data_IF_913438657416
#
_entry.id   IF_913438657416
#
_cell.length_a   1.000
_cell.length_b   1.000
_cell.length_c   1.000
_cell.angle_alpha   90.00
_cell.angle_beta   90.00
_cell.angle_gamma   90.00
#
_symmetry.space_group_name_H-M   'P 1'
#
loop_
_entity.id
_entity.type
_entity.pdbx_description
1 polymer ?
#
# COMPACT_ATOMS: atom_id res chain seq x y z
N UNK A 1 -13.77 6.61 1.29
CA UNK A 1 -14.45 5.71 1.76
C UNK A 1 -13.31 5.08 3.03
N UNK A 2 -13.84 5.40 4.26
CA UNK A 2 -12.92 5.05 5.30
C UNK A 2 -12.80 3.67 5.70
N UNK A 3 -11.66 3.31 6.24
CA UNK A 3 -11.23 2.21 6.50
C UNK A 3 -11.88 1.60 8.01
N UNK A 4 -12.65 1.03 7.96
CA UNK A 4 -13.24 0.68 9.19
C UNK A 4 -11.52 -0.51 10.25
N UNK A 5 -11.89 0.23 11.33
CA UNK A 5 -10.78 -0.59 12.30
C UNK A 5 -11.11 -2.25 12.47
N UNK A 6 -12.06 -2.72 12.20
CA UNK A 6 -12.22 -3.89 12.55
C UNK A 6 -11.97 -4.85 11.33
N UNK A 7 -12.04 -4.77 10.18
CA UNK A 7 -11.54 -4.63 8.58
C UNK A 7 -10.04 -4.93 9.06
N UNK A 8 -9.47 -3.72 9.07
CA UNK A 8 -7.69 -3.92 9.79
C UNK A 8 -7.15 -4.88 10.62
N UNK A 9 -8.29 -5.01 12.00
CA UNK A 9 -7.68 -5.95 12.74
C UNK A 9 -7.62 -7.36 12.23
N UNK A 10 -9.23 -7.33 11.27
CA UNK A 10 -9.42 -9.37 10.73
C UNK A 10 -7.80 -9.17 9.61
N UNK A 11 -7.19 -7.94 8.97
CA UNK A 11 -6.63 -8.42 7.97
C UNK A 11 -5.41 -8.78 9.07
N UNK A 12 -4.66 -7.97 9.69
CA UNK A 12 -3.75 -8.06 10.92
C UNK A 12 -3.65 -9.67 11.36
N UNK A 13 -4.90 -10.31 12.01
CA UNK A 13 -4.97 -11.56 12.22
C UNK A 13 -4.99 -12.24 11.31
N UNK A 14 -5.13 -12.29 10.38
CA UNK A 14 -5.22 -13.33 8.94
C UNK A 14 -4.07 -13.33 8.62
N UNK A 15 -3.17 -12.24 8.39
CA UNK A 15 -1.65 -12.39 8.10
C UNK A 15 -0.87 -13.12 9.36
N UNK A 16 -0.75 -12.53 10.60
CA UNK A 16 0.20 -12.92 11.92
C UNK A 16 -0.36 -14.54 12.19
N UNK A 17 -1.53 -14.80 12.01
CA UNK A 17 -1.82 -16.49 12.15
C UNK A 17 -1.09 -17.44 10.46
N UNK A 18 -1.20 -16.47 9.68
CA UNK A 18 -0.62 -17.59 8.37
C UNK A 18 0.68 -18.50 8.51
N UNK A 19 1.07 -19.43 7.85
CA UNK A 19 1.93 -19.71 7.95
C UNK A 19 3.08 -19.76 6.73
N UNK A 20 2.46 -18.71 5.27
CA UNK A 20 3.39 -18.52 3.96
C UNK A 20 3.03 -16.94 4.57
N UNK A 21 4.08 -15.80 4.19
CA UNK A 21 3.92 -14.81 4.01
C UNK A 21 4.46 -14.02 2.48
N UNK A 22 3.99 -13.11 2.23
CA UNK A 22 4.70 -12.89 0.65
C UNK A 22 3.95 -11.80 0.36
N UNK A 23 4.84 -10.63 -0.31
CA UNK A 23 4.35 -9.46 -0.45
C UNK A 23 3.28 -9.44 -1.36
N UNK A 24 2.62 -10.18 -2.70
CA UNK A 24 1.83 -10.28 -2.75
C UNK A 24 0.10 -10.74 -2.14
N UNK A 25 0.85 -11.46 -0.64
CA UNK A 25 -0.37 -12.09 0.00
C UNK A 25 -1.07 -10.57 0.66
N UNK A 26 0.34 -10.15 1.11
CA UNK A 26 -0.10 -8.86 1.80
C UNK A 26 -1.21 -7.81 0.92
N UNK A 27 -0.24 -7.61 -0.35
CA UNK A 27 -0.91 -6.78 -1.22
C UNK A 27 -2.56 -7.31 -1.66
N UNK A 28 -2.69 -8.31 -1.81
CA UNK A 28 -4.28 -9.02 -2.31
C UNK A 28 -5.33 -8.86 -0.66
N UNK A 29 -4.09 -8.32 0.44
CA UNK A 29 -5.09 -8.87 1.52
C UNK A 29 -5.82 -7.46 1.91
N UNK A 30 -4.60 -6.24 1.95
CA UNK A 30 -4.82 -4.93 1.50
C UNK A 30 -5.87 -4.73 0.43
N UNK A 31 -6.18 -4.93 -0.70
CA UNK A 31 -7.12 -4.99 -2.43
C UNK A 31 -9.12 -5.00 -1.34
N UNK A 32 -8.37 -6.55 -0.45
CA UNK A 32 -10.02 -6.99 0.26
C UNK A 32 -10.61 -5.60 1.06
N UNK A 33 -9.75 -4.47 1.73
CA UNK A 33 -10.08 -3.48 2.39
C UNK A 33 -10.79 -2.52 1.51
N UNK A 34 -11.09 -2.40 0.05
CA UNK A 34 -11.44 -1.67 -1.28
C UNK A 34 -10.69 -0.46 -0.81
N UNK A 35 -9.42 -0.48 -0.50
CA UNK A 35 -8.64 0.85 -1.02
C UNK A 35 -7.68 0.84 -2.19
N UNK A 36 -8.58 1.76 -3.22
CA UNK A 36 -7.92 2.02 -4.61
C UNK A 36 -6.53 2.82 -3.88
N UNK A 37 -6.86 3.79 -3.98
CA UNK A 37 -5.60 5.02 -4.12
C UNK A 37 -4.37 4.47 -3.40
N UNK A 38 -2.91 3.86 -4.18
CA UNK A 38 -1.48 3.50 -3.70
C UNK A 38 -1.46 4.49 -2.53
N UNK A 39 -1.51 5.60 -2.39
CA UNK A 39 -1.63 6.38 -0.87
C UNK A 39 -2.20 5.47 0.45
N UNK A 40 -3.64 5.55 0.17
CA UNK A 40 -4.35 4.57 0.84
C UNK A 40 -3.51 3.36 1.70
N UNK A 41 -2.78 2.97 0.35
CA UNK A 41 -2.43 1.13 0.80
C UNK A 41 -1.32 1.15 1.18
N UNK A 42 -0.49 2.75 1.13
CA UNK A 42 1.00 2.88 1.73
C UNK A 42 0.49 3.24 3.36
N UNK A 43 -0.29 3.72 3.60
CA UNK A 43 -0.77 4.04 5.05
C UNK A 43 -0.89 2.77 5.76
N UNK A 44 -1.70 1.87 5.33
CA UNK A 44 -2.08 0.52 5.48
C UNK A 44 -1.11 -0.60 5.86
N UNK A 45 -0.09 -0.67 4.70
CA UNK A 45 1.59 -1.62 5.07
C UNK A 45 1.97 -0.68 6.43
N UNK A 46 2.24 0.55 6.28
CA UNK A 46 2.69 1.38 7.29
C UNK A 46 2.12 0.82 8.19
N UNK A 47 0.86 1.20 8.63
CA UNK A 47 0.31 0.68 9.96
C UNK A 47 0.06 -0.98 10.26
N UNK A 48 0.52 -2.14 9.15
CA UNK A 48 0.53 -3.23 9.81
C UNK A 48 2.01 -3.73 9.97
N UNK A 49 3.53 -2.86 9.30
CA UNK A 49 4.20 -3.03 10.15
C UNK A 49 4.50 -2.45 11.29
N UNK A 50 3.60 -1.26 12.19
CA UNK A 50 3.81 -0.72 13.25
C UNK A 50 2.91 -1.81 13.93
N UNK A 51 1.81 -2.71 13.94
CA UNK A 51 1.43 -3.61 14.32
C UNK A 51 1.99 -4.44 14.72
N UNK A 52 2.79 -5.04 14.00
CA UNK A 52 4.16 -6.56 13.98
C UNK A 52 5.03 -6.05 15.27
N UNK A 53 5.02 -4.55 15.89
CA UNK A 53 6.18 -4.58 16.71
C UNK A 53 5.74 -4.55 17.47
N UNK A 54 3.82 -3.74 17.68
CA UNK A 54 2.92 -3.68 18.90
C UNK A 54 2.69 -4.28 19.42
N UNK A 55 2.23 -5.53 18.67
CA UNK A 55 1.59 -6.92 19.70
C UNK A 55 2.55 -7.50 19.88
N UNK A 56 2.43 -8.35 21.25
CA UNK A 56 3.09 -9.64 21.91
C UNK A 56 3.50 -10.03 21.16
N UNK A 57 4.95 -11.01 20.60
CA UNK A 57 5.22 -11.86 19.44
C UNK A 57 4.54 -13.23 20.11
N UNK A 58 4.30 -13.22 21.37
CA UNK A 58 4.34 -14.69 21.82
C UNK A 58 2.68 -15.33 21.88
N UNK A 59 1.59 -14.27 21.47
CA UNK A 59 0.29 -14.15 21.50
C UNK A 59 -0.12 -14.41 19.93
N UNK A 60 0.88 -13.39 19.07
CA UNK A 60 0.42 -14.11 17.63
C UNK A 60 1.25 -14.29 16.81
N UNK A 61 2.36 -14.56 17.02
CA UNK A 61 3.28 -15.42 15.88
C UNK A 61 3.96 -16.72 16.98
N UNK A 62 3.62 -17.65 15.65
CA UNK A 62 3.86 -18.77 16.07
C UNK A 62 5.49 -18.88 16.41
N UNK A 63 6.29 -18.78 16.22
CA UNK A 63 7.89 -18.38 16.19
C UNK A 63 8.35 -16.98 15.64
N UNK A 64 9.35 -16.84 16.03
CA UNK A 64 10.54 -15.30 16.23
C UNK A 64 10.49 -15.47 14.30
N UNK A 65 10.90 -16.37 14.03
CA UNK A 65 10.91 -16.73 12.26
C UNK A 65 9.78 -16.01 11.46
N UNK A 66 8.25 -16.47 12.33
CA UNK A 66 7.60 -16.15 11.57
C UNK A 66 7.26 -15.10 11.54
N UNK A 67 7.67 -14.16 12.74
CA UNK A 67 7.25 -12.94 12.91
C UNK A 67 8.43 -11.78 11.50
N UNK A 68 9.57 -12.31 11.37
CA UNK A 68 10.30 -11.90 11.15
C UNK A 68 10.18 -11.96 9.33
N UNK A 69 9.60 -12.98 8.76
CA UNK A 69 9.04 -13.31 7.68
C UNK A 69 8.11 -12.59 6.90
N UNK A 70 7.16 -12.60 8.20
CA UNK A 70 6.06 -11.12 8.04
C UNK A 70 6.41 -10.40 8.00
N UNK A 71 7.08 -9.29 8.42
CA UNK A 71 7.92 -7.64 8.38
C UNK A 71 8.77 -7.72 7.20
N UNK A 72 9.29 -9.30 6.52
CA UNK A 72 10.13 -8.88 5.18
C UNK A 72 8.86 -8.89 4.11
N UNK A 73 7.35 -9.67 4.32
CA UNK A 73 6.66 -9.82 3.30
C UNK A 73 6.14 -8.10 3.58
N UNK A 74 6.00 -7.43 4.10
CA UNK A 74 5.38 -6.68 4.57
C UNK A 74 6.48 -5.49 3.85
N UNK A 75 7.89 -4.98 3.70
CA UNK A 75 8.50 -4.49 3.44
C UNK A 75 8.71 -4.16 1.97
N UNK A 76 8.75 -5.81 1.27
CA UNK A 76 8.58 -6.11 -0.36
C UNK A 76 6.81 -5.24 -0.37
N UNK A 77 6.07 -5.73 0.18
CA UNK A 77 4.78 -4.95 -0.42
C UNK A 77 4.73 -3.63 -0.07
N UNK A 78 5.53 -2.70 0.50
CA UNK A 78 6.04 -1.99 0.66
C UNK A 78 6.63 -0.93 -0.45
N UNK A 79 7.77 -1.41 -1.08
CA UNK A 79 8.64 -1.63 -1.82
C UNK A 79 7.90 -1.39 -3.26
N UNK A 80 6.63 -2.17 -3.58
CA UNK A 80 5.87 -2.66 -4.43
C UNK A 80 5.16 -1.39 -4.78
N UNK A 81 4.65 -0.78 -3.62
CA UNK A 81 3.69 0.56 -3.60
C UNK A 81 4.05 1.40 -3.86
N UNK A 82 5.32 2.02 -3.15
CA UNK A 82 6.09 3.18 -3.67
C UNK A 82 6.97 2.80 -5.07
N UNK A 83 7.20 1.77 -5.94
CA UNK A 83 7.33 2.37 -7.08
C UNK A 83 5.60 2.41 -7.62
N UNK A 84 4.96 1.80 -7.31
CA UNK A 84 3.46 2.19 -8.33
C UNK A 84 3.24 4.11 -7.95
N UNK A 85 3.34 4.45 -6.46
CA UNK A 85 3.18 5.79 -6.45
C UNK A 85 4.21 6.67 -7.37
N UNK A 86 5.50 5.94 -7.53
CA UNK A 86 6.29 6.84 -8.24
C UNK A 86 5.85 6.69 -9.88
N UNK A 87 5.40 5.80 -10.21
CA UNK A 87 4.79 5.93 -11.57
C UNK A 87 3.77 6.57 -11.63
N UNK A 88 2.77 6.65 -10.93
CA UNK A 88 1.37 7.56 -10.86
C UNK A 88 1.44 9.01 -11.21
N UNK A 89 2.81 9.46 -10.02
CA UNK A 89 3.46 10.49 -9.85
C UNK A 89 4.04 11.24 -11.51
N UNK A 90 4.77 10.13 -12.21
CA UNK A 90 4.93 10.45 -13.16
C UNK A 90 3.92 10.58 -14.53
N UNK A 91 2.93 9.97 -14.70
CA UNK A 91 2.10 9.54 -15.43
C UNK A 91 1.09 11.30 -15.26
N UNK A 92 1.10 11.89 -13.86
CA UNK A 92 0.32 12.98 -13.80
C UNK A 92 0.86 13.89 -13.91
N UNK A 93 2.33 14.20 -14.09
CA UNK A 93 3.22 15.32 -14.63
C UNK A 93 2.89 15.29 -15.94
N UNK A 94 3.31 14.49 -16.74
CA UNK A 94 3.15 14.32 -17.86
C UNK A 94 1.71 14.86 -18.50
N UNK A 95 0.77 14.18 -18.09
CA UNK A 95 -1.07 14.88 -18.14
C UNK A 95 -0.73 16.13 -17.84
N UNK A 96 -0.11 16.97 -16.69
CA UNK A 96 -0.26 17.99 -17.07
C UNK A 96 0.41 19.06 -17.80
N UNK A 97 1.54 18.77 -18.39
CA UNK A 97 2.36 19.24 -18.96
C UNK A 97 1.49 19.20 -20.86
N UNK A 98 1.03 18.10 -21.11
CA UNK A 98 0.22 18.02 -22.51
C UNK A 98 -1.14 18.68 -22.60
N UNK A 99 -1.60 19.55 -20.99
CA UNK A 99 -2.53 20.41 -20.63
C UNK A 99 -2.29 21.62 -21.29
N UNK A 100 -0.74 22.00 -20.53
CA UNK A 100 -0.32 22.71 -20.33
C UNK A 100 -0.28 23.59 -22.10
N UNK A 101 0.71 22.64 -23.06
CA UNK A 101 0.72 22.91 -24.30
C UNK A 101 -0.81 23.19 -25.19
N UNK A 102 -1.62 22.29 -24.77
CA UNK A 102 -2.78 22.76 -25.49
C UNK A 102 -3.71 23.36 -25.60
N UNK A 103 -3.62 24.33 -24.13
CA UNK A 103 -4.00 25.50 -24.08
C UNK A 103 -3.37 26.78 -24.71
N UNK A 104 -2.06 26.69 -24.46
CA UNK A 104 -1.15 27.74 -25.26
C UNK A 104 -1.47 27.72 -26.80
N UNK A 105 -1.47 26.20 -26.94
CA UNK A 105 -2.22 26.47 -28.74
C UNK A 105 -3.09 26.82 -28.93
N UNK A 106 -4.13 26.74 -28.08
CA UNK A 106 -5.54 27.49 -28.17
C UNK A 106 -5.60 28.83 -28.06
N UNK A 107 -4.98 29.59 -27.75
CA UNK A 107 -4.48 31.06 -26.99
C UNK A 107 -3.67 31.49 -28.23
N UNK A 108 -3.15 30.89 -28.93
CA UNK A 108 -2.24 31.30 -30.13
C UNK A 108 -3.18 31.36 -31.66
N UNK A 109 -4.45 30.66 -31.41
CA UNK A 109 -4.98 30.07 -32.67
C UNK A 109 -6.73 31.77 -32.86
N UNK A 110 -6.85 32.18 -31.52
CA UNK A 110 -7.76 33.44 -31.63
C UNK A 110 -7.82 34.64 -31.97
N UNK A 111 -5.80 34.56 -32.12
CA UNK A 111 -5.33 35.99 -32.75
C UNK A 111 -5.45 36.26 -34.29
#
# INVERSE_FOLDING_TARGET
MAIQFEKMAKLFVELATDNYFSADKVLKLIDKLGVQSFTAKSLVVQALYQAVYDVSPNQFFRTLESKTALLQAIREAADVIEEQLAIEEEEHIEKELLTYDEDILEDSIEE
#
